data_IF_675933338834
#
_entry.id   IF_675933338834
#
_cell.length_a   1.000
_cell.length_b   1.000
_cell.length_c   1.000
_cell.angle_alpha   90.00
_cell.angle_beta   90.00
_cell.angle_gamma   90.00
#
_symmetry.space_group_name_H-M   'P 1'
#
loop_
_entity.id
_entity.type
_entity.pdbx_description
1 polymer ?
#
# COMPACT_ATOMS: atom_id res chain seq x y z
N UNK A 1 5.59 15.75 -31.04
CA UNK A 1 4.84 14.97 -30.66
C UNK A 1 3.98 15.77 -29.11
N UNK A 2 2.80 16.41 -28.83
CA UNK A 2 2.30 16.76 -27.48
C UNK A 2 2.61 15.67 -26.44
N UNK A 3 3.67 15.99 -25.48
CA UNK A 3 3.76 14.74 -24.32
C UNK A 3 2.35 15.00 -23.29
N UNK A 4 1.65 14.39 -22.31
CA UNK A 4 0.76 14.54 -21.85
C UNK A 4 1.63 14.59 -20.22
N UNK A 5 1.12 15.22 -19.62
CA UNK A 5 1.28 15.19 -17.76
C UNK A 5 1.13 13.23 -17.19
N UNK A 6 2.33 13.10 -16.49
CA UNK A 6 1.94 11.64 -15.68
C UNK A 6 1.72 11.86 -14.19
N UNK A 7 0.95 10.85 -14.14
CA UNK A 7 0.81 10.95 -12.76
C UNK A 7 1.45 9.16 -12.45
N UNK A 8 1.83 9.31 -11.41
CA UNK A 8 2.42 8.04 -10.84
C UNK A 8 2.04 7.86 -9.15
N UNK A 9 1.61 6.78 -9.05
CA UNK A 9 0.86 6.18 -8.20
C UNK A 9 1.34 5.09 -7.18
N UNK A 10 2.77 5.36 -6.14
CA UNK A 10 3.48 4.32 -5.99
C UNK A 10 2.77 2.73 -5.24
N UNK A 11 3.23 1.97 -4.66
CA UNK A 11 2.70 0.65 -3.99
C UNK A 11 2.94 0.87 -2.44
N UNK A 12 2.47 -0.55 -2.12
CA UNK A 12 3.34 -0.80 -0.46
C UNK A 12 4.47 -0.73 -0.30
N UNK A 13 4.71 0.47 0.60
CA UNK A 13 6.24 0.65 1.36
C UNK A 13 6.98 1.58 0.00
N UNK A 14 6.39 1.77 -0.98
CA UNK A 14 7.26 2.12 -1.80
C UNK A 14 7.71 3.48 -2.48
N UNK A 15 7.30 4.56 -1.62
CA UNK A 15 7.41 6.06 -1.11
C UNK A 15 8.00 6.14 -0.01
N UNK A 16 9.25 7.28 0.33
CA UNK A 16 9.53 7.57 1.70
C UNK A 16 8.25 7.99 2.49
N UNK A 17 8.23 7.80 4.21
CA UNK A 17 7.68 8.49 5.14
C UNK A 17 8.86 9.20 5.71
N UNK A 18 8.40 10.28 6.33
CA UNK A 18 8.90 11.67 6.69
C UNK A 18 8.54 11.74 8.01
N UNK A 19 9.21 12.26 9.32
CA UNK A 19 8.50 12.46 10.27
C UNK A 19 8.12 13.92 10.46
N UNK A 20 7.01 14.11 11.55
CA UNK A 20 6.39 15.30 11.75
C UNK A 20 6.15 15.45 13.05
N UNK A 21 7.29 15.11 13.87
CA UNK A 21 7.23 15.17 15.36
C UNK A 21 8.31 14.79 15.90
N UNK A 22 8.89 15.62 17.14
CA UNK A 22 9.88 14.68 17.71
C UNK A 22 9.38 13.70 18.48
N UNK A 23 10.59 12.99 18.76
CA UNK A 23 10.56 11.85 19.51
C UNK A 23 11.39 11.44 20.64
N UNK A 24 11.63 11.12 21.52
CA UNK A 24 12.84 10.93 22.53
C UNK A 24 12.62 9.63 22.05
N UNK A 25 14.15 8.75 21.76
CA UNK A 25 14.43 7.25 21.73
C UNK A 25 15.18 6.95 22.56
N UNK A 26 15.08 6.08 23.81
CA UNK A 26 15.60 6.00 24.91
C UNK A 26 16.73 5.10 24.66
N UNK A 27 18.24 5.87 25.20
CA UNK A 27 19.60 5.18 25.08
C UNK A 27 19.94 3.65 25.31
N UNK A 28 19.61 2.80 23.61
CA UNK A 28 20.52 1.98 24.01
C UNK A 28 22.51 2.15 24.92
N UNK A 29 22.76 0.60 25.12
CA UNK A 29 24.51 0.83 26.03
C UNK A 29 25.33 1.76 25.08
N UNK A 30 25.10 2.34 23.84
CA UNK A 30 26.61 3.54 23.18
C UNK A 30 25.47 4.64 22.71
N UNK A 31 25.78 5.04 23.93
CA UNK A 31 25.21 7.12 23.78
C UNK A 31 25.53 7.75 22.57
N UNK A 32 26.64 7.09 21.49
CA UNK A 32 26.86 8.11 20.08
C UNK A 32 25.95 7.57 19.33
N UNK A 33 25.51 6.18 18.36
CA UNK A 33 24.70 6.09 18.13
C UNK A 33 23.34 5.84 17.61
N UNK A 34 23.24 6.50 18.92
CA UNK A 34 21.54 6.52 18.94
C UNK A 34 20.95 8.13 18.57
N UNK A 35 20.16 8.56 17.15
CA UNK A 35 19.71 9.78 17.23
C UNK A 35 18.09 9.77 17.93
N UNK A 36 17.75 11.11 18.01
CA UNK A 36 16.03 11.16 18.22
C UNK A 36 15.11 11.17 16.62
N UNK A 37 14.27 11.11 17.08
CA UNK A 37 13.69 11.26 15.93
C UNK A 37 13.32 13.03 16.03
N UNK A 38 13.48 13.41 14.29
CA UNK A 38 13.24 14.92 14.63
C UNK A 38 12.25 15.16 13.97
N UNK A 39 11.59 16.28 13.32
CA UNK A 39 10.84 16.77 11.93
C UNK A 39 11.47 16.47 10.74
N UNK A 40 11.03 16.03 10.16
CA UNK A 40 12.12 16.08 8.89
C UNK A 40 12.62 14.93 8.35
N UNK A 41 13.12 14.14 9.52
CA UNK A 41 13.75 12.70 9.57
C UNK A 41 13.28 11.66 8.64
N UNK A 42 13.82 11.23 8.08
CA UNK A 42 13.42 10.05 7.19
C UNK A 42 13.17 8.94 7.91
N UNK A 43 12.15 7.99 8.06
CA UNK A 43 11.63 6.76 8.75
C UNK A 43 11.70 5.97 8.09
N UNK A 44 10.62 5.78 6.78
CA UNK A 44 11.04 4.90 5.61
C UNK A 44 11.41 5.56 4.42
N UNK A 45 12.88 4.88 4.08
CA UNK A 45 13.74 3.78 4.76
C UNK A 45 14.59 4.37 4.57
N UNK A 46 15.28 4.35 6.39
CA UNK A 46 16.47 4.50 6.55
C UNK A 46 17.22 3.31 6.97
N UNK A 47 17.90 2.31 6.64
CA UNK A 47 19.07 1.16 6.74
C UNK A 47 19.56 0.93 8.22
N UNK A 48 20.53 2.79 8.43
CA UNK A 48 20.96 2.88 9.60
C UNK A 48 20.57 3.19 10.99
N UNK A 49 19.00 3.70 10.74
CA UNK A 49 18.18 3.17 11.88
C UNK A 49 17.53 2.72 12.16
N UNK A 50 17.55 1.68 11.16
CA UNK A 50 16.35 0.45 11.22
C UNK A 50 17.36 -0.78 12.28
N UNK A 51 19.02 -0.40 11.84
CA UNK A 51 20.11 -1.44 12.71
C UNK A 51 20.12 -0.80 13.91
N UNK A 52 19.99 0.61 13.93
CA UNK A 52 20.91 1.23 15.10
C UNK A 52 19.61 1.28 16.47
N UNK A 53 18.45 1.37 16.08
CA UNK A 53 17.61 1.92 16.44
C UNK A 53 15.98 0.97 16.27
N UNK A 54 16.21 0.29 15.66
CA UNK A 54 15.07 -0.88 15.41
C UNK A 54 13.63 -1.05 16.14
N UNK A 55 13.94 -0.84 17.53
CA UNK A 55 12.97 -0.87 18.45
C UNK A 55 12.23 0.53 18.78
N UNK A 56 12.88 1.63 18.62
CA UNK A 56 12.66 2.82 18.65
C UNK A 56 11.61 3.06 17.33
N UNK A 57 12.19 2.54 15.88
CA UNK A 57 11.95 2.29 14.22
C UNK A 57 10.60 1.61 14.36
N UNK A 58 10.24 0.61 15.42
CA UNK A 58 8.91 0.06 15.17
C UNK A 58 7.65 0.71 15.64
N UNK A 59 8.40 1.08 17.08
CA UNK A 59 7.16 2.40 17.85
C UNK A 59 6.98 2.87 17.34
N UNK A 60 7.88 3.70 16.07
CA UNK A 60 7.15 5.25 15.40
C UNK A 60 6.38 4.89 13.83
N UNK A 61 6.76 3.17 13.54
CA UNK A 61 6.08 2.98 12.46
C UNK A 61 4.54 2.47 12.79
N UNK A 62 4.13 1.98 14.23
CA UNK A 62 3.10 1.45 14.66
C UNK A 62 2.15 2.40 14.06
N UNK A 63 0.91 1.69 13.98
CA UNK A 63 -0.54 2.43 14.29
C UNK A 63 -1.25 1.28 15.39
N UNK A 64 -2.13 2.54 16.01
CA UNK A 64 -3.26 1.65 16.15
C UNK A 64 -4.06 1.16 15.55
N UNK A 65 -4.10 -0.41 16.13
CA UNK A 65 -4.90 -1.15 14.98
C UNK A 65 -6.52 -1.02 15.10
N UNK A 66 -7.17 -0.30 16.00
CA UNK A 66 -8.24 -0.10 16.01
C UNK A 66 -9.00 0.81 15.01
N UNK A 67 -7.71 2.03 14.99
CA UNK A 67 -8.64 3.29 15.26
C UNK A 67 -7.73 4.06 13.72
N UNK A 68 -6.18 3.25 13.48
CA UNK A 68 -5.52 3.40 12.27
C UNK A 68 -4.81 4.76 12.48
N UNK A 69 -4.89 5.14 14.09
CA UNK A 69 -3.76 6.68 14.25
C UNK A 69 -2.73 5.97 14.75
N UNK A 70 -1.88 7.31 15.11
CA UNK A 70 -0.27 7.30 14.99
C UNK A 70 0.23 7.22 16.34
N UNK A 71 1.31 6.65 17.17
CA UNK A 71 0.60 5.93 18.45
C UNK A 71 2.05 6.79 18.99
N UNK A 72 3.07 7.28 18.65
CA UNK A 72 4.55 7.34 18.88
C UNK A 72 4.80 8.87 18.00
N UNK A 73 5.11 8.29 16.33
CA UNK A 73 5.50 9.26 16.21
C UNK A 73 4.22 9.79 14.74
N UNK A 74 4.32 10.68 14.37
CA UNK A 74 3.35 11.45 13.65
C UNK A 74 4.64 11.57 12.12
N UNK A 75 3.87 10.53 11.11
CA UNK A 75 4.82 10.60 9.56
C UNK A 75 4.05 10.84 8.87
N UNK A 76 4.73 11.21 7.84
CA UNK A 76 3.86 11.83 6.33
C UNK A 76 4.34 11.10 5.50
N UNK A 77 3.75 11.19 3.98
CA UNK A 77 4.64 10.27 2.83
C UNK A 77 5.31 11.74 2.20
N UNK A 78 6.79 11.45 1.61
CA UNK A 78 7.54 12.30 1.32
C UNK A 78 6.77 12.77 0.05
N UNK A 79 6.93 13.87 -0.44
CA UNK A 79 6.39 14.84 -1.55
C UNK A 79 7.50 14.68 -2.87
N UNK A 80 7.35 15.01 -3.89
CA UNK A 80 7.82 14.72 -5.26
C UNK A 80 8.92 13.66 -5.45
N UNK A 81 9.83 14.09 -6.33
CA UNK A 81 10.37 13.06 -6.87
C UNK A 81 11.58 12.06 -5.56
N UNK A 82 11.87 12.99 -4.73
CA UNK A 82 12.67 12.40 -3.60
C UNK A 82 12.12 11.27 -2.58
N UNK A 83 10.79 11.17 -2.75
CA UNK A 83 9.72 10.56 -2.25
C UNK A 83 9.74 9.13 -2.64
N UNK A 84 10.28 8.82 -4.14
CA UNK A 84 9.89 7.74 -4.65
C UNK A 84 11.37 7.30 -5.25
N UNK A 85 12.35 7.77 -5.60
CA UNK A 85 13.81 7.60 -6.72
C UNK A 85 14.61 7.05 -5.91
N UNK A 86 14.64 7.43 -5.17
CA UNK A 86 15.12 6.23 -3.99
C UNK A 86 14.58 5.98 -2.76
N UNK A 87 14.68 4.59 -1.65
CA UNK A 87 13.72 4.84 -0.33
C UNK A 87 14.75 5.18 0.67
N UNK A 88 16.01 4.77 0.54
CA UNK A 88 17.55 5.09 1.59
C UNK A 88 18.28 5.68 0.69
N UNK A 89 18.30 7.05 0.38
CA UNK A 89 19.45 7.56 -0.43
C UNK A 89 21.18 7.57 0.29
N UNK A 90 21.83 7.14 -0.59
CA UNK A 90 23.07 6.82 -0.24
C UNK A 90 23.69 6.20 -1.53
N UNK A 91 25.65 6.72 -1.20
CA UNK A 91 26.26 6.03 -2.47
C UNK A 91 26.35 4.51 -2.27
N UNK A 92 25.61 3.93 -1.37
CA UNK A 92 25.52 2.33 -1.55
C UNK A 92 24.44 1.98 -1.23
N UNK A 93 23.44 2.61 -0.43
CA UNK A 93 21.77 1.87 -0.08
C UNK A 93 20.50 2.61 -1.60
N UNK A 94 21.14 3.62 -2.23
CA UNK A 94 20.27 4.20 -3.18
C UNK A 94 19.92 3.61 -4.19
N UNK A 95 21.57 2.76 -5.07
CA UNK A 95 20.99 1.63 -6.38
C UNK A 95 20.54 0.62 -5.60
N UNK A 96 20.35 0.09 -4.57
CA UNK A 96 19.73 -0.59 -3.78
C UNK A 96 17.93 -1.08 -3.93
N UNK A 97 18.12 0.40 -3.20
CA UNK A 97 16.47 0.78 -3.15
C UNK A 97 15.82 1.52 -4.03
N UNK A 98 16.39 1.58 -5.29
CA UNK A 98 15.54 2.28 -6.09
C UNK A 98 14.71 1.55 -6.66
N UNK A 99 13.16 2.45 -6.39
CA UNK A 99 11.57 1.77 -7.04
C UNK A 99 11.43 2.39 -8.22
N UNK A 100 11.57 4.11 -8.07
CA UNK A 100 10.96 4.69 -9.24
C UNK A 100 11.52 5.47 -9.93
N UNK A 101 13.01 5.38 -9.53
CA UNK A 101 13.94 6.57 -10.37
C UNK A 101 14.04 6.22 -11.66
N UNK A 102 14.59 4.42 -12.17
CA UNK A 102 14.93 4.59 -13.11
C UNK A 102 13.74 4.52 -14.60
N UNK A 103 12.47 4.23 -14.19
CA UNK A 103 11.22 4.45 -14.77
C UNK A 103 11.17 6.35 -15.24
N UNK A 104 11.14 7.08 -13.84
CA UNK A 104 10.89 8.32 -14.01
C UNK A 104 12.03 8.63 -14.92
N UNK A 105 13.20 8.33 -14.65
CA UNK A 105 14.59 9.07 -15.35
C UNK A 105 14.14 8.40 -16.89
N UNK A 106 13.20 7.61 -17.22
CA UNK A 106 13.37 6.94 -18.99
C UNK A 106 12.17 7.94 -19.40
N UNK A 107 11.16 7.91 -18.61
CA UNK A 107 9.79 9.01 -18.93
C UNK A 107 10.35 10.68 -18.90
N UNK A 108 11.20 10.85 -18.35
CA UNK A 108 11.20 12.39 -18.29
C UNK A 108 12.28 12.61 -19.09
N UNK A 109 13.60 11.73 -19.57
CA UNK A 109 13.99 11.75 -20.66
C UNK A 109 13.59 12.09 -22.22
N UNK A 110 12.50 10.90 -22.14
CA UNK A 110 11.80 10.10 -23.51
C UNK A 110 10.94 10.90 -23.67
N UNK A 111 10.22 11.28 -22.86
CA UNK A 111 9.04 12.61 -23.14
C UNK A 111 9.20 13.82 -22.96
N UNK A 112 10.57 14.18 -22.75
CA UNK A 112 11.05 15.52 -22.35
C UNK A 112 9.78 16.26 -21.88
N UNK A 113 9.52 15.73 -20.05
CA UNK A 113 8.44 16.00 -19.21
C UNK A 113 9.20 16.95 -18.06
N UNK A 114 8.79 17.96 -17.74
CA UNK A 114 8.84 19.29 -17.07
C UNK A 114 8.21 18.94 -15.81
N UNK A 115 8.64 19.32 -14.74
CA UNK A 115 8.34 19.22 -13.58
C UNK A 115 7.07 19.34 -12.97
N UNK A 116 6.18 19.97 -13.49
CA UNK A 116 4.64 20.16 -13.25
C UNK A 116 4.03 18.98 -14.06
N UNK A 117 4.97 18.41 -15.26
CA UNK A 117 4.09 17.44 -15.93
C UNK A 117 4.05 16.27 -15.23
N UNK A 118 5.00 15.84 -14.26
CA UNK A 118 5.22 14.74 -13.69
C UNK A 118 4.90 14.87 -12.13
N UNK A 119 3.51 14.32 -11.52
CA UNK A 119 2.64 13.97 -10.24
C UNK A 119 2.84 12.84 -10.07
N UNK A 120 3.82 12.84 -8.59
CA UNK A 120 4.10 12.14 -7.84
C UNK A 120 2.95 12.04 -6.55
N UNK A 121 2.10 10.83 -6.53
CA UNK A 121 0.98 10.85 -5.79
C UNK A 121 1.15 9.55 -4.96
N UNK A 122 2.56 9.88 -3.79
CA UNK A 122 2.69 9.52 -2.76
C UNK A 122 1.61 9.59 -1.36
N UNK A 123 1.42 8.76 -0.63
CA UNK A 123 0.75 8.44 0.27
C UNK A 123 0.99 7.75 1.47
N UNK A 124 0.75 7.90 2.58
CA UNK A 124 0.46 7.24 3.69
C UNK A 124 0.27 5.67 3.56
N UNK A 125 1.15 4.91 2.73
CA UNK A 125 0.97 3.25 2.66
C UNK A 125 0.58 2.20 3.96
N UNK A 126 0.49 2.97 4.90
CA UNK A 126 0.61 2.15 6.26
C UNK A 126 -1.17 1.81 5.95
N UNK A 127 -1.63 3.05 6.07
CA UNK A 127 -2.77 3.46 6.06
C UNK A 127 -4.28 2.64 5.80
N UNK A 128 -5.49 2.27 5.62
CA UNK A 128 -6.77 2.13 4.80
C UNK A 128 -6.98 3.85 4.09
N UNK A 129 -7.28 3.14 2.28
CA UNK A 129 -7.85 4.55 1.48
C UNK A 129 -8.75 5.52 2.29
N UNK A 130 -9.91 5.04 3.18
CA UNK A 130 -10.82 5.93 3.86
C UNK A 130 -10.22 6.18 4.61
N UNK A 131 -9.05 6.47 5.50
CA UNK A 131 -8.23 7.20 6.40
C UNK A 131 -7.19 8.10 5.69
N UNK A 132 -7.07 7.68 4.71
CA UNK A 132 -5.71 8.58 3.61
C UNK A 132 -7.02 9.92 3.51
N UNK A 133 -8.53 9.67 3.21
CA UNK A 133 -9.13 10.73 2.90
C UNK A 133 -9.46 11.66 4.12
N UNK A 134 -9.77 10.81 4.94
CA UNK A 134 -9.79 11.58 6.54
C UNK A 134 -8.94 12.25 7.20
N UNK A 135 -8.09 11.65 7.44
CA UNK A 135 -6.26 12.36 8.39
C UNK A 135 -5.76 13.22 6.94
N UNK A 136 -6.23 13.10 6.15
CA UNK A 136 -4.60 13.71 5.15
C UNK A 136 -5.69 14.62 3.71
N UNK A 137 -6.70 14.20 3.77
CA UNK A 137 -7.97 14.59 2.39
C UNK A 137 -6.89 14.10 1.16
N UNK A 138 -6.61 13.44 1.11
CA UNK A 138 -5.59 12.80 0.43
C UNK A 138 -6.21 13.09 -1.50
N UNK A 139 -7.25 12.40 -1.31
CA UNK A 139 -7.72 12.30 -2.69
C UNK A 139 -8.29 13.67 -3.00
N UNK A 140 -8.88 14.47 -2.05
CA UNK A 140 -9.58 16.00 -2.35
C UNK A 140 -7.81 16.62 -2.82
N UNK A 141 -7.08 16.05 -2.63
CA UNK A 141 -5.75 17.16 -2.57
C UNK A 141 -4.83 16.59 -3.97
N UNK A 142 -5.47 15.21 -4.64
CA UNK A 142 -5.06 14.88 -5.14
C UNK A 142 -6.05 14.75 -6.62
N UNK A 143 -7.25 15.07 -6.57
CA UNK A 143 -7.99 15.40 -7.36
C UNK A 143 -7.59 16.79 -8.03
N UNK A 144 -7.36 18.07 -7.19
CA UNK A 144 -6.74 19.14 -7.30
C UNK A 144 -5.37 19.05 -8.17
N UNK A 145 -4.64 18.65 -7.58
CA UNK A 145 -3.58 18.21 -8.87
C UNK A 145 -3.59 17.64 -10.03
N UNK A 146 -4.74 16.77 -10.54
CA UNK A 146 -4.92 16.04 -11.61
C UNK A 146 -5.56 17.70 -12.32
N UNK A 147 -6.66 18.24 -11.77
CA UNK A 147 -7.04 19.48 -12.22
C UNK A 147 -6.32 20.73 -12.86
N UNK A 148 -5.66 20.37 -11.54
CA UNK A 148 -4.07 21.43 -11.70
C UNK A 148 -3.03 21.50 -13.16
N UNK A 149 -2.47 20.39 -13.09
CA UNK A 149 -1.63 20.22 -14.29
C UNK A 149 -2.48 19.48 -15.84
N UNK A 150 -3.97 19.27 -15.65
CA UNK A 150 -4.65 19.15 -16.43
C UNK A 150 -4.72 20.40 -17.37
N UNK A 151 -5.29 21.97 -16.78
CA UNK A 151 -5.19 23.13 -17.13
C UNK A 151 -3.84 23.53 -17.56
N UNK A 152 -2.99 23.64 -17.27
CA UNK A 152 -1.50 23.68 -17.67
C UNK A 152 -1.52 23.51 -18.84
N UNK A 153 -1.22 22.04 -19.13
CA UNK A 153 -1.44 21.47 -20.32
C UNK A 153 -2.42 22.02 -21.58
N UNK A 154 -3.28 22.87 -21.20
CA UNK A 154 -4.48 22.56 -21.87
C UNK A 154 -5.60 21.21 -22.25
N UNK A 155 -6.67 21.97 -21.44
CA UNK A 155 -8.05 21.03 -21.59
C UNK A 155 -8.29 20.63 -22.89
N UNK A 156 -7.93 20.66 -24.05
CA UNK A 156 -8.20 20.49 -25.41
C UNK A 156 -7.61 19.18 -25.94
N UNK A 157 -6.02 19.05 -25.09
CA UNK A 157 -5.07 18.08 -25.31
C UNK A 157 -5.19 16.63 -24.52
N UNK A 158 -6.26 16.76 -23.65
CA UNK A 158 -6.75 15.36 -23.13
C UNK A 158 -6.24 15.61 -21.95
N UNK A 159 -6.72 14.71 -20.93
CA UNK A 159 -5.88 14.76 -19.54
C UNK A 159 -5.33 13.38 -19.55
N UNK A 160 -4.34 13.30 -18.12
CA UNK A 160 -2.91 12.99 -17.92
C UNK A 160 -3.26 11.21 -18.11
N UNK A 161 -1.81 10.99 -17.87
CA UNK A 161 -1.30 9.30 -17.60
C UNK A 161 -1.74 9.18 -16.31
N UNK A 162 -2.34 8.22 -16.03
CA UNK A 162 -1.93 7.15 -14.48
C UNK A 162 -1.26 6.00 -14.86
N UNK A 163 -0.11 6.18 -14.04
CA UNK A 163 0.79 4.58 -13.54
C UNK A 163 0.87 4.41 -12.42
N UNK A 164 0.08 3.47 -11.87
CA UNK A 164 -0.40 2.65 -10.78
C UNK A 164 0.77 1.53 -10.44
N UNK A 165 1.55 1.17 -9.43
CA UNK A 165 2.34 0.21 -9.13
C UNK A 165 1.23 -0.69 -8.02
N UNK A 166 1.33 -1.73 -8.03
CA UNK A 166 0.50 -2.61 -6.85
C UNK A 166 -0.32 -2.54 -6.16
N UNK A 167 -0.41 -2.19 -4.95
CA UNK A 167 -0.93 -1.65 -4.10
C UNK A 167 -2.45 -0.30 -4.33
N UNK A 168 -0.76 0.31 -5.39
CA UNK A 168 -1.25 1.99 -5.62
C UNK A 168 -2.62 1.54 -6.93
N UNK A 169 -2.27 0.67 -7.52
CA UNK A 169 -3.92 0.30 -7.94
C UNK A 169 -4.86 0.39 -7.57
N UNK A 170 -4.80 -0.18 -6.16
CA UNK A 170 -6.30 -0.18 -5.49
C UNK A 170 -6.55 1.27 -4.95
N UNK A 171 -5.50 1.77 -4.42
CA UNK A 171 -5.68 3.56 -3.99
C UNK A 171 -6.37 4.09 -5.11
N UNK A 172 -5.91 3.81 -6.52
CA UNK A 172 -6.45 4.60 -7.64
C UNK A 172 -7.70 4.51 -7.79
N UNK A 173 -8.05 2.79 -7.81
CA UNK A 173 -9.62 2.73 -7.73
C UNK A 173 -10.48 2.63 -6.98
N UNK A 174 -10.12 2.68 -5.35
CA UNK A 174 -11.01 3.81 -4.58
C UNK A 174 -10.96 5.42 -4.58
N UNK A 175 -10.20 5.94 -5.44
CA UNK A 175 -9.99 7.46 -5.88
C UNK A 175 -10.86 7.44 -6.92
N UNK A 176 -11.26 6.72 -7.47
CA UNK A 176 -12.56 6.92 -9.14
C UNK A 176 -13.78 6.71 -8.39
N UNK A 177 -13.51 5.70 -7.07
CA UNK A 177 -15.03 5.79 -6.62
C UNK A 177 -15.58 6.61 -5.56
N UNK A 178 -14.26 7.16 -4.85
CA UNK A 178 -14.55 8.24 -3.89
C UNK A 178 -14.55 9.86 -5.16
N UNK A 179 -14.92 9.56 -6.12
CA UNK A 179 -15.02 10.88 -7.42
C UNK A 179 -15.94 10.89 -7.97
N UNK A 180 -16.79 9.81 -7.84
CA UNK A 180 -18.28 9.73 -8.15
C UNK A 180 -19.08 10.33 -6.63
N UNK A 181 -18.87 10.58 -5.82
CA UNK A 181 -19.56 10.79 -4.89
C UNK A 181 -19.20 12.03 -4.82
N UNK A 182 -17.45 13.02 -4.64
CA UNK A 182 -17.30 14.27 -4.71
C UNK A 182 -17.80 14.96 -5.78
N UNK A 183 -17.80 14.65 -7.12
CA UNK A 183 -18.17 15.58 -7.80
C UNK A 183 -19.33 15.10 -8.49
N UNK A 184 -20.46 13.88 -8.05
CA UNK A 184 -21.76 13.85 -7.84
C UNK A 184 -22.10 12.56 -9.48
N UNK A 185 -22.66 11.64 -9.21
CA UNK A 185 -23.26 10.66 -10.06
C UNK A 185 -23.17 11.22 -11.54
N UNK A 186 -23.90 12.61 -11.90
CA UNK A 186 -24.07 12.46 -13.38
C UNK A 186 -22.72 13.15 -14.05
N UNK A 187 -21.62 13.65 -13.28
CA UNK A 187 -20.68 14.55 -13.63
C UNK A 187 -18.95 13.97 -13.60
N UNK A 188 -19.15 12.97 -12.27
CA UNK A 188 -17.97 12.15 -12.63
C UNK A 188 -17.55 11.42 -13.77
N UNK A 189 -17.92 11.00 -14.55
CA UNK A 189 -17.53 10.84 -16.10
C UNK A 189 -17.24 11.71 -17.29
N UNK A 190 -17.39 12.80 -17.42
CA UNK A 190 -16.88 14.38 -17.52
C UNK A 190 -15.78 14.36 -17.06
N UNK A 191 -15.90 14.25 -15.27
CA UNK A 191 -14.36 14.64 -14.85
C UNK A 191 -13.22 13.94 -15.64
N UNK A 192 -13.60 12.59 -15.28
CA UNK A 192 -12.77 11.46 -15.75
C UNK A 192 -12.62 11.85 -17.27
N UNK A 193 -13.08 11.80 -18.29
CA UNK A 193 -12.68 11.75 -20.13
C UNK A 193 -11.56 13.54 -19.93
N UNK A 194 -12.66 14.31 -19.58
CA UNK A 194 -11.71 15.61 -19.42
C UNK A 194 -10.35 15.43 -18.71
N UNK A 195 -10.08 15.05 -17.72
CA UNK A 195 -9.05 14.91 -16.74
C UNK A 195 -7.79 13.08 -17.16
N UNK A 196 -8.49 12.20 -17.26
CA UNK A 196 -7.44 11.17 -17.65
C UNK A 196 -7.79 10.65 -18.64
N UNK A 197 -6.85 10.42 -19.54
CA UNK A 197 -6.32 10.14 -21.15
C UNK A 197 -6.30 7.91 -20.65
N UNK A 198 -5.10 8.12 -20.07
CA UNK A 198 -5.06 6.47 -19.72
C UNK A 198 -4.45 6.33 -18.50
N UNK A 199 -4.72 4.81 -18.65
CA UNK A 199 -4.42 4.48 -16.81
C UNK A 199 -3.54 2.81 -17.52
N UNK A 200 -2.45 2.64 -16.74
CA UNK A 200 -1.30 1.56 -16.46
C UNK A 200 -1.30 1.29 -15.19
N UNK A 201 -1.95 -0.53 -15.27
CA UNK A 201 -1.70 -0.59 -14.12
C UNK A 201 -0.93 -1.52 -14.58
N UNK A 202 0.05 -1.48 -13.45
CA UNK A 202 1.64 -1.92 -13.00
C UNK A 202 1.41 -3.20 -12.22
N UNK A 203 1.48 -4.44 -12.42
CA UNK A 203 1.43 -5.48 -11.00
C UNK A 203 0.21 -5.43 -10.49
N UNK A 204 -1.11 -5.25 -11.07
CA UNK A 204 -2.00 -4.84 -10.25
C UNK A 204 -2.83 -6.16 -9.81
N UNK A 205 -2.75 -6.01 -8.06
CA UNK A 205 -3.22 -6.85 -7.61
C UNK A 205 -4.45 -6.86 -7.37
N UNK A 206 -5.35 -6.89 -8.49
CA UNK A 206 -7.00 -6.94 -8.52
C UNK A 206 -7.82 -8.16 -7.69
N UNK A 207 -7.29 -9.26 -8.02
CA UNK A 207 -7.75 -10.79 -6.84
C UNK A 207 -7.19 -10.46 -5.67
N UNK A 208 -6.13 -9.76 -5.14
CA UNK A 208 -5.22 -9.86 -3.88
C UNK A 208 -3.71 -10.59 -4.24
N UNK A 209 -3.11 -10.72 -3.02
CA UNK A 209 -2.22 -11.35 -3.33
C UNK A 209 -1.86 -12.73 -1.45
N UNK A 210 -1.22 -13.76 -1.83
CA UNK A 210 -1.08 -14.75 -1.07
C UNK A 210 0.29 -13.99 -0.06
N UNK A 211 0.85 -13.24 -0.67
CA UNK A 211 2.26 -12.58 0.38
C UNK A 211 1.30 -11.74 1.48
N UNK A 212 0.26 -11.54 1.64
CA UNK A 212 -0.84 -10.48 2.32
C UNK A 212 -0.88 -11.53 3.81
N UNK A 213 -1.34 -13.00 3.04
CA UNK A 213 -1.22 -13.99 4.36
C UNK A 213 0.25 -14.16 4.77
N UNK A 214 0.88 -14.13 4.76
CA UNK A 214 2.81 -14.12 4.97
C UNK A 214 2.62 -12.79 6.08
N UNK A 215 2.22 -12.16 5.77
CA UNK A 215 2.38 -10.35 6.28
C UNK A 215 1.64 -10.86 7.47
N UNK A 216 0.65 -11.23 7.81
CA UNK A 216 0.35 -11.06 8.95
C UNK A 216 0.09 -12.77 10.17
N UNK A 217 0.56 -13.56 9.55
CA UNK A 217 0.83 -14.78 9.81
C UNK A 217 2.64 -14.85 10.54
N UNK A 218 3.49 -14.98 9.68
CA UNK A 218 4.87 -14.79 9.94
C UNK A 218 5.71 -13.36 9.85
N UNK A 219 5.13 -12.98 9.26
CA UNK A 219 5.82 -11.38 9.37
C UNK A 219 7.40 -11.59 7.79
N UNK A 220 7.25 -10.85 7.03
CA UNK A 220 7.93 -10.21 5.77
C UNK A 220 8.70 -9.11 5.93
N UNK A 221 10.39 -9.45 6.06
CA UNK A 221 11.19 -8.72 6.38
C UNK A 221 12.04 -7.93 5.27
N UNK A 222 11.61 -8.05 3.84
CA UNK A 222 12.03 -7.52 2.85
C UNK A 222 13.87 -7.27 3.16
N UNK A 223 14.37 -8.02 3.48
CA UNK A 223 15.77 -8.06 3.49
C UNK A 223 15.89 -7.29 4.15
N UNK A 224 15.37 -6.05 5.29
CA UNK A 224 15.60 -6.01 6.64
C UNK A 224 16.16 -5.88 7.77
N UNK A 225 17.07 -5.81 8.10
CA UNK A 225 18.02 -6.15 9.46
C UNK A 225 17.39 -6.27 10.94
N UNK A 226 16.13 -6.79 10.73
CA UNK A 226 14.67 -6.87 11.63
C UNK A 226 14.39 -8.98 11.65
N UNK A 227 13.96 -8.82 12.85
CA UNK A 227 13.39 -10.12 12.80
C UNK A 227 11.92 -10.23 12.28
N UNK A 228 11.48 -11.63 11.59
CA UNK A 228 10.18 -11.67 10.62
C UNK A 228 8.85 -11.12 12.09
N UNK A 229 9.64 -11.61 13.33
CA UNK A 229 8.31 -11.63 14.79
C UNK A 229 8.16 -10.18 14.86
N UNK A 230 9.60 -9.66 15.08
CA UNK A 230 9.37 -7.81 15.14
C UNK A 230 8.76 -7.35 13.99
N UNK A 231 8.82 -7.91 12.68
CA UNK A 231 8.20 -6.89 11.84
C UNK A 231 6.82 -7.86 11.06
N UNK A 232 5.93 -8.79 11.58
CA UNK A 232 4.86 -9.42 11.40
C UNK A 232 4.28 -8.32 12.81
N UNK A 233 4.62 -7.61 13.91
CA UNK A 233 4.22 -6.97 15.62
C UNK A 233 3.81 -5.76 14.59
N UNK A 234 4.74 -5.27 13.84
CA UNK A 234 4.58 -4.11 12.93
C UNK A 234 3.74 -3.98 11.96
N UNK A 235 3.54 -5.43 11.06
CA UNK A 235 3.13 -5.01 9.92
C UNK A 235 1.41 -5.52 10.09
N UNK A 236 1.44 -6.06 11.31
CA UNK A 236 -0.09 -6.48 11.65
C UNK A 236 -1.11 -5.11 11.84
N UNK A 237 -0.16 -3.72 12.03
CA UNK A 237 -0.80 -2.60 12.78
C UNK A 237 -1.31 -1.21 11.66
N UNK A 238 -1.18 -1.85 10.26
CA UNK A 238 -0.93 -1.57 8.83
C UNK A 238 -2.99 -1.97 8.64
N UNK A 239 -3.53 -0.99 8.81
CA UNK A 239 -4.65 -1.43 7.79
C UNK A 239 -4.89 -1.49 6.32
N UNK A 240 -3.72 -1.07 5.50
CA UNK A 240 -3.70 -1.01 4.13
C UNK A 240 -3.32 -2.36 3.58
N UNK A 241 -2.89 -3.54 4.44
CA UNK A 241 -3.09 -5.24 4.30
C UNK A 241 -3.73 -5.61 3.71
N UNK A 242 -4.99 -5.29 4.20
CA UNK A 242 -6.27 -5.82 3.51
C UNK A 242 -6.77 -5.13 1.72
N UNK A 243 -6.04 -3.92 1.25
CA UNK A 243 -6.08 -3.45 -0.05
C UNK A 243 -5.96 -4.41 -0.97
N UNK A 244 -5.60 -5.51 -0.84
CA UNK A 244 -4.32 -7.23 -1.26
C UNK A 244 -4.77 -7.99 -0.80
N UNK A 245 -5.74 -8.32 0.05
CA UNK A 245 -5.98 -9.32 0.74
C UNK A 245 -6.84 -10.40 -0.73
N UNK A 246 -6.87 -11.70 -0.79
CA UNK A 246 -6.84 -12.40 -1.53
C UNK A 246 -8.82 -12.38 -1.68
N UNK A 247 -9.40 -12.28 -2.60
CA UNK A 247 -10.73 -12.13 -2.93
C UNK A 247 -11.07 -13.32 -4.42
N UNK A 248 -12.42 -13.56 -3.79
CA UNK A 248 -12.92 -14.35 -5.17
C UNK A 248 -13.09 -13.30 -6.39
N UNK A 249 -12.96 -13.87 -7.87
CA UNK A 249 -12.58 -13.60 -8.59
C UNK A 249 -14.65 -13.21 -9.18
N UNK A 250 -15.21 -13.32 -8.64
CA UNK A 250 -16.69 -13.46 -9.04
C UNK A 250 -17.17 -13.79 -10.40
N UNK A 251 -16.73 -14.68 -11.03
CA UNK A 251 -16.82 -14.67 -11.88
C UNK A 251 -17.47 -16.61 -11.86
N UNK A 252 -17.41 -17.08 -10.92
CA UNK A 252 -18.09 -18.27 -10.43
C UNK A 252 -17.23 -19.56 -11.48
N UNK A 253 -16.16 -19.38 -11.27
CA UNK A 253 -14.85 -19.67 -11.93
C UNK A 253 -13.98 -21.24 -10.82
N UNK A 254 -13.98 -22.16 -11.33
CA UNK A 254 -13.00 -23.34 -10.38
C UNK A 254 -11.91 -23.13 -9.96
N UNK A 255 -11.36 -21.98 -10.13
CA UNK A 255 -10.47 -21.36 -9.35
C UNK A 255 -10.98 -20.24 -8.19
N UNK A 256 -12.14 -20.07 -8.31
CA UNK A 256 -12.55 -19.57 -6.97
C UNK A 256 -12.75 -20.51 -5.51
N UNK A 257 -12.65 -21.62 -5.87
CA UNK A 257 -12.44 -22.69 -4.63
C UNK A 257 -11.49 -23.17 -4.81
N UNK A 258 -10.43 -22.68 -5.05
CA UNK A 258 -9.01 -23.10 -5.54
C UNK A 258 -8.32 -22.76 -3.65
N UNK A 259 -7.64 -23.56 -2.92
CA UNK A 259 -7.25 -23.34 -1.74
C UNK A 259 -6.14 -22.95 -2.00
N UNK A 260 -6.32 -21.40 -1.48
CA UNK A 260 -4.68 -20.13 -1.12
C UNK A 260 -4.32 -20.53 0.19
N UNK A 261 -4.11 -21.05 0.68
CA UNK A 261 -3.69 -21.14 2.10
C UNK A 261 -3.79 -22.48 2.54
N UNK A 262 -3.25 -23.50 3.69
CA UNK A 262 -3.35 -24.61 4.22
C UNK A 262 -2.63 -24.02 5.60
N UNK A 263 -3.33 -23.92 6.71
CA UNK A 263 -2.81 -24.09 8.17
C UNK A 263 -2.88 -25.60 8.33
N UNK A 264 -1.88 -25.85 9.13
CA UNK A 264 -1.21 -26.73 10.00
C UNK A 264 -1.28 -27.25 11.59
N UNK A 265 -2.23 -26.98 12.44
CA UNK A 265 -2.10 -26.77 13.77
C UNK A 265 -1.37 -27.77 14.79
N UNK A 266 -0.46 -28.24 15.37
CA UNK A 266 0.24 -28.86 16.17
C UNK A 266 -0.53 -29.15 17.77
N UNK A 267 -1.36 -29.76 17.73
CA UNK A 267 -2.14 -30.10 18.92
C UNK A 267 -1.31 -30.71 19.80
N UNK A 268 -0.09 -30.38 20.84
CA UNK A 268 0.72 -31.33 21.89
C UNK A 268 -0.15 -31.19 23.31
N UNK A 269 -1.47 -32.40 23.11
CA UNK A 269 -1.94 -32.67 24.15
C UNK A 269 -1.59 -33.59 24.76
N UNK A 270 -0.89 -34.75 24.31
CA UNK A 270 0.19 -35.64 25.03
C UNK A 270 1.32 -36.32 24.08
N UNK A 271 2.48 -36.58 25.03
CA UNK A 271 3.64 -36.79 24.43
C UNK A 271 3.37 -38.54 23.41
N UNK A 272 3.52 -38.39 22.20
CA UNK A 272 3.07 -39.69 20.86
C UNK A 272 1.92 -39.32 20.37
N UNK A 273 1.06 -38.42 20.50
CA UNK A 273 -0.07 -38.49 19.47
C UNK A 273 0.24 -37.15 18.81
N UNK A 274 0.53 -37.31 17.28
CA UNK A 274 0.84 -36.51 16.89
C UNK A 274 -0.79 -35.84 15.74
N UNK A 275 -1.33 -35.75 16.66
CA UNK A 275 -2.97 -34.96 15.62
C UNK A 275 -2.47 -33.77 14.86
N UNK A 276 -2.13 -33.76 14.01
CA UNK A 276 -2.29 -31.77 13.50
C UNK A 276 -3.35 -32.25 12.54
N UNK A 277 -4.43 -30.84 13.20
CA UNK A 277 -5.52 -30.25 12.84
C UNK A 277 -4.86 -29.64 11.31
N UNK A 278 -5.52 -30.06 10.27
CA UNK A 278 -5.01 -29.20 8.80
C UNK A 278 -6.64 -28.37 8.26
N UNK A 279 -6.34 -27.33 8.57
CA UNK A 279 -7.24 -26.74 7.57
C UNK A 279 -6.94 -25.65 6.10
N UNK A 280 -7.98 -26.06 4.90
CA UNK A 280 -7.92 -24.99 4.23
C UNK A 280 -8.54 -24.19 3.65
N UNK A 281 -7.92 -22.93 3.13
CA UNK A 281 -9.13 -21.56 3.28
C UNK A 281 -8.95 -21.60 1.89
N UNK A 282 -10.05 -21.15 0.72
CA UNK A 282 -10.50 -20.49 -0.19
C UNK A 282 -10.33 -18.82 -0.14
N UNK A 283 -10.03 -18.18 -1.56
CA UNK A 283 -10.21 -17.25 -1.25
C UNK A 283 -11.42 -16.13 -0.41
N UNK A 284 -12.64 -17.00 -0.78
CA UNK A 284 -14.14 -16.76 -0.35
C UNK A 284 -14.16 -16.94 1.31
N UNK A 285 -12.90 -17.95 1.95
CA UNK A 285 -13.48 -18.05 3.52
C UNK A 285 -12.22 -16.69 4.09
N UNK A 286 -11.57 -16.75 3.17
CA UNK A 286 -10.20 -15.88 3.52
C UNK A 286 -11.14 -14.26 3.72
N UNK A 287 -11.95 -13.97 2.25
CA UNK A 287 -12.57 -12.38 2.35
C UNK A 287 -13.65 -12.35 2.76
N UNK A 288 -14.70 -13.29 3.19
CA UNK A 288 -15.66 -13.59 4.66
C UNK A 288 -14.97 -13.14 5.43
N UNK A 289 -14.16 -13.45 6.22
CA UNK A 289 -13.36 -12.84 7.78
C UNK A 289 -13.30 -14.50 7.73
N UNK A 290 -13.39 -15.63 7.64
CA UNK A 290 -13.64 -16.50 8.53
C UNK A 290 -12.07 -17.43 8.71
N UNK A 291 -11.21 -17.16 8.08
CA UNK A 291 -9.60 -17.23 8.52
C UNK A 291 -9.30 -16.45 9.73
N UNK A 292 -9.62 -15.43 9.82
CA UNK A 292 -9.63 -14.21 10.73
C UNK A 292 -10.02 -14.91 12.19
N UNK A 293 -11.74 -15.17 12.22
CA UNK A 293 -12.29 -15.81 12.93
C UNK A 293 -11.90 -17.60 13.69
N UNK A 294 -11.19 -18.20 12.65
CA UNK A 294 -10.77 -18.90 13.01
C UNK A 294 -8.99 -19.33 13.63
N UNK A 295 -8.69 -18.70 13.45
CA UNK A 295 -7.58 -18.20 14.00
C UNK A 295 -7.24 -17.20 15.00
N UNK A 296 -8.14 -16.75 15.22
CA UNK A 296 -8.31 -15.83 16.70
C UNK A 296 -8.09 -16.77 18.37
N UNK A 297 -8.26 -18.00 17.65
CA UNK A 297 -8.27 -19.01 19.04
C UNK A 297 -7.34 -19.02 19.71
N UNK A 298 -6.06 -19.08 18.42
CA UNK A 298 -4.47 -19.47 18.30
C UNK A 298 -4.04 -18.65 18.23
N UNK A 299 -4.20 -17.04 17.97
CA UNK A 299 -3.28 -16.04 17.91
C UNK A 299 -4.38 -15.01 18.11
N UNK A 300 -4.62 -14.24 19.42
CA UNK A 300 -5.64 -13.37 19.48
C UNK A 300 -5.51 -11.57 19.01
N UNK A 301 -4.34 -11.93 18.14
CA UNK A 301 -4.27 -10.13 17.15
C UNK A 301 -5.04 -10.81 15.79
N UNK A 302 -5.77 -12.08 15.40
CA UNK A 302 -6.72 -12.43 14.43
C UNK A 302 -7.89 -11.48 14.46
N UNK A 303 -8.02 -11.32 15.84
CA UNK A 303 -9.28 -10.87 16.57
C UNK A 303 -9.65 -9.45 16.39
N UNK A 304 -8.76 -8.82 16.44
CA UNK A 304 -8.45 -7.01 15.92
C UNK A 304 -8.20 -6.76 14.67
N UNK A 305 -7.57 -7.99 13.87
CA UNK A 305 -7.17 -7.78 12.35
C UNK A 305 -8.80 -8.07 11.61
N UNK A 306 -9.49 -8.90 11.79
CA UNK A 306 -11.19 -9.14 11.84
C UNK A 306 -11.99 -7.89 12.05
N UNK A 307 -11.74 -7.27 13.30
CA UNK A 307 -12.48 -5.84 13.59
C UNK A 307 -11.91 -5.03 12.80
N UNK A 308 -10.81 -4.66 12.24
CA UNK A 308 -10.10 -3.91 11.57
C UNK A 308 -10.55 -4.08 10.38
N UNK A 309 -10.78 -5.52 9.50
CA UNK A 309 -11.33 -5.59 8.32
C UNK A 309 -12.79 -5.27 8.14
N UNK A 310 -13.62 -5.47 8.98
CA UNK A 310 -15.07 -5.10 9.20
C UNK A 310 -15.33 -3.86 8.85
N UNK A 311 -14.38 -2.60 9.60
CA UNK A 311 -14.54 -1.31 10.18
C UNK A 311 -14.18 -0.79 8.45
N UNK A 312 -13.21 -1.31 8.23
CA UNK A 312 -12.31 -0.08 7.18
C UNK A 312 -12.40 -0.74 5.18
N UNK A 313 -12.97 -1.77 5.45
CA UNK A 313 -13.02 -2.82 4.40
C UNK A 313 -14.30 -3.10 3.86
N UNK A 314 -15.21 -3.28 4.58
CA UNK A 314 -16.65 -4.53 4.73
C UNK A 314 -17.70 -3.71 5.02
N UNK A 315 -17.51 -2.81 6.06
CA UNK A 315 -18.25 -1.21 6.22
C UNK A 315 -17.56 -0.05 5.74
N UNK A 316 -17.04 0.03 4.78
CA UNK A 316 -16.50 1.19 3.43
C UNK A 316 -17.57 1.59 2.70
N UNK A 317 -18.17 2.93 3.00
CA UNK A 317 -18.99 2.98 2.31
C UNK A 317 -18.59 3.85 1.08
N UNK A 318 -17.70 4.02 0.36
CA UNK A 318 -17.02 4.10 -1.18
C UNK A 318 -16.96 3.09 -1.75
N UNK A 319 -16.29 1.76 -1.31
CA UNK A 319 -15.83 0.99 -2.09
C UNK A 319 -16.17 -0.10 -1.68
N UNK A 320 -16.92 -1.08 -2.10
CA UNK A 320 -17.16 -2.40 -1.98
C UNK A 320 -15.73 -3.15 -2.22
N UNK A 321 -14.65 -3.14 -1.60
CA UNK A 321 -13.42 -4.31 -1.69
C UNK A 321 -14.24 -5.69 -2.18
N UNK A 322 -15.32 -6.40 -1.84
CA UNK A 322 -15.26 -7.84 -2.05
C UNK A 322 -16.12 -8.02 -3.32
N UNK A 323 -16.23 -6.86 -4.01
CA UNK A 323 -16.55 -6.29 -5.41
C UNK A 323 -15.60 -6.74 -6.53
N UNK A 324 -15.12 -7.88 -7.46
CA UNK A 324 -14.44 -7.52 -8.29
C UNK A 324 -14.35 -6.22 -9.05
N UNK A 325 -12.36 -5.48 -9.76
CA UNK A 325 -12.93 -4.24 -10.31
C UNK A 325 -13.07 -4.77 -12.05
N UNK A 326 -14.32 -4.53 -12.19
CA UNK A 326 -14.67 -3.98 -13.60
C UNK A 326 -13.92 -3.11 -14.12
N UNK A 327 -13.98 -3.36 -15.56
CA UNK A 327 -12.75 -2.63 -16.48
C UNK A 327 -13.23 -0.87 -16.45
N UNK A 328 -12.21 -0.09 -15.70
CA UNK A 328 -12.61 0.95 -15.02
C UNK A 328 -12.54 2.02 -16.38
N UNK A 329 -13.77 2.98 -15.92
CA UNK A 329 -14.44 3.90 -17.35
C UNK A 329 -13.19 4.99 -18.05
N UNK A 330 -11.88 4.46 -18.11
CA UNK A 330 -11.03 4.96 -18.93
C UNK A 330 -11.24 4.86 -20.39
N UNK A 331 -11.07 5.46 -21.34
CA UNK A 331 -10.72 5.40 -22.57
C UNK A 331 -10.03 4.48 -22.92
N UNK A 332 -8.46 4.06 -22.49
CA UNK A 332 -7.53 3.78 -22.78
C UNK A 332 -7.09 2.76 -21.17
N UNK A 333 -7.12 1.80 -21.02
CA UNK A 333 -6.63 0.94 -19.55
C UNK A 333 -5.41 -0.09 -20.56
N UNK A 334 -4.19 -0.12 -19.62
CA UNK A 334 -3.51 -1.13 -20.39
C UNK A 334 -3.39 -1.67 -18.84
N UNK A 335 -3.16 -2.90 -18.91
CA UNK A 335 -2.60 -4.12 -17.67
C UNK A 335 -1.03 -4.64 -18.33
N UNK A 336 -0.27 -4.45 -17.13
CA UNK A 336 1.29 -4.18 -17.05
C UNK A 336 1.51 -5.40 -16.36
N UNK A 337 2.23 -6.96 -17.11
CA UNK A 337 2.25 -7.68 -15.93
C UNK A 337 3.41 -8.14 -16.55
N UNK A 338 4.68 -8.84 -15.53
CA UNK A 338 5.75 -9.08 -15.82
C UNK A 338 5.71 -10.42 -16.14
N UNK A 339 6.11 -11.41 -16.66
CA UNK A 339 6.32 -13.06 -17.00
C UNK A 339 7.51 -13.27 -16.70
N UNK A 340 7.61 -14.06 -15.72
CA UNK A 340 9.52 -15.00 -15.47
C UNK A 340 10.14 -13.65 -15.23
N UNK A 341 9.60 -12.40 -14.68
CA UNK A 341 10.71 -11.52 -13.59
C UNK A 341 10.93 -12.11 -12.42
N UNK A 342 12.02 -12.14 -11.65
CA UNK A 342 12.73 -12.49 -10.73
C UNK A 342 11.30 -11.97 -9.52
N UNK A 343 10.98 -12.64 -8.93
CA UNK A 343 10.70 -11.90 -7.29
C UNK A 343 11.06 -12.56 -6.34
N UNK A 344 11.34 -11.48 -5.63
CA UNK A 344 12.62 -11.62 -4.41
C UNK A 344 12.13 -12.17 -3.24
#
# INVERSE_FOLDING_TARGET
MKTRPVLIMPGFASSQLQSWSHRRCESGFRKNLYRDVNIGDRLWLDVARVLAQSDCWIRCMKLDITSQDELECKLRATQGLDGVSELDPGIVTGPLSTVWGSVIRDIVEHFELDQEQLIIASYDWRLPPSKLQQRDKYFTSLKKKIEHATELHGVDDGGLVVIAHSMGNQVFRYFLEWLKDEVGRNHWQEWIDRHISAYFGVGSPLLGSGLTLELVSSGFTEGLPVTQSEMRKLLVTFGSIFNFMPIPSGLNSAKDDEVVITIRLQQRLIPGDDQQLVRNYTSAEISSGQLFRDMSRHDPIFNELEAMRQKFYTEDEVLDFLKPWERPPIASVYSVYGVNVPVW
#
